data_IF_261582070215
#
_entry.id   IF_261582070215
#
_cell.length_a   1.000
_cell.length_b   1.000
_cell.length_c   1.000
_cell.angle_alpha   90.00
_cell.angle_beta   90.00
_cell.angle_gamma   90.00
#
_symmetry.space_group_name_H-M   'P 1'
#
loop_
_entity.id
_entity.type
_entity.pdbx_description
1 polymer ?
#
# COMPACT_ATOMS: atom_id res chain seq x y z
N UNK A 1 -26.57 13.96 -5.70
CA UNK A 1 -25.24 14.01 -5.63
C UNK A 1 -24.31 13.29 -4.68
N UNK A 2 -24.13 12.05 -4.67
CA UNK A 2 -23.26 11.39 -4.05
C UNK A 2 -22.01 12.18 -3.04
N UNK A 3 -21.87 12.61 -2.30
CA UNK A 3 -20.66 13.90 -1.47
C UNK A 3 -19.75 12.64 -1.35
N UNK A 4 -18.49 12.74 -2.45
CA UNK A 4 -16.86 11.77 -2.30
C UNK A 4 -16.28 12.63 -1.13
N UNK A 5 -16.18 12.06 -0.05
CA UNK A 5 -15.45 12.73 1.32
C UNK A 5 -14.12 12.13 0.29
N UNK A 6 -13.03 12.93 -0.85
CA UNK A 6 -12.26 12.91 -0.87
C UNK A 6 -10.64 12.77 0.03
N UNK A 7 -11.30 13.47 0.99
CA UNK A 7 -9.63 13.52 2.24
C UNK A 7 -9.70 11.94 2.57
N UNK A 8 -10.91 11.39 3.14
CA UNK A 8 -11.52 10.19 3.71
C UNK A 8 -10.79 9.23 2.51
N UNK A 9 -10.51 8.85 1.60
CA UNK A 9 -10.50 8.38 0.23
C UNK A 9 -9.02 8.08 0.12
N UNK A 10 -8.07 8.99 0.38
CA UNK A 10 -6.84 9.44 0.29
C UNK A 10 -6.00 9.18 1.51
N UNK A 11 -6.53 9.35 2.81
CA UNK A 11 -6.20 9.16 3.83
C UNK A 11 -6.47 7.17 4.19
N UNK A 12 -7.02 6.63 3.62
CA UNK A 12 -6.94 5.13 3.36
C UNK A 12 -6.35 4.99 2.16
N UNK A 13 -6.42 4.93 1.29
CA UNK A 13 -5.00 4.83 0.49
C UNK A 13 -3.72 4.78 0.67
N UNK A 14 -3.52 5.80 1.78
CA UNK A 14 -2.29 6.14 2.54
C UNK A 14 -1.84 5.30 3.14
N UNK A 15 -3.15 4.78 4.16
CA UNK A 15 -2.93 3.41 5.09
C UNK A 15 -2.81 2.45 4.65
N UNK A 16 -3.66 1.91 3.40
CA UNK A 16 -3.95 0.95 2.36
C UNK A 16 -2.19 0.69 1.72
N UNK A 17 -1.50 1.43 1.22
CA UNK A 17 0.02 1.53 1.18
C UNK A 17 0.72 1.40 2.01
N UNK A 18 0.66 1.92 3.36
CA UNK A 18 1.32 1.34 4.19
C UNK A 18 1.46 -0.55 4.54
N UNK A 19 -0.03 -0.43 4.69
CA UNK A 19 -0.11 -1.99 4.65
C UNK A 19 0.02 -2.90 4.09
N UNK A 20 0.75 -2.52 2.56
CA UNK A 20 1.31 -3.30 1.59
C UNK A 20 2.47 -3.94 1.95
N UNK A 21 3.20 -3.72 2.69
CA UNK A 21 4.39 -3.80 3.18
C UNK A 21 4.33 -5.46 4.03
N UNK A 22 3.42 -5.36 4.73
CA UNK A 22 3.07 -6.84 5.38
C UNK A 22 2.38 -7.55 4.19
N UNK A 23 2.15 -7.60 3.08
CA UNK A 23 1.40 -8.64 1.96
C UNK A 23 2.63 -9.48 1.21
N UNK A 24 3.75 -8.45 1.70
CA UNK A 24 4.45 -9.08 0.53
C UNK A 24 5.85 -9.39 1.14
N UNK A 25 6.75 -10.31 2.09
CA UNK A 25 7.62 -10.86 3.00
C UNK A 25 7.73 -12.47 3.37
N UNK A 26 7.92 -13.15 2.57
CA UNK A 26 8.57 -14.20 3.26
C UNK A 26 10.05 -14.34 2.31
N UNK A 27 11.31 -14.21 2.80
CA UNK A 27 12.48 -14.60 1.83
C UNK A 27 13.09 -13.37 1.41
N UNK A 28 12.85 -12.21 1.49
CA UNK A 28 13.32 -11.09 0.73
C UNK A 28 13.37 -9.67 1.50
N UNK A 29 14.62 -9.16 1.17
CA UNK A 29 15.17 -7.95 1.54
C UNK A 29 14.49 -6.77 0.75
N UNK A 30 12.82 -6.40 -0.13
CA UNK A 30 13.16 -5.60 -0.48
C UNK A 30 10.83 -5.63 -0.02
N UNK A 31 10.29 -4.38 0.07
CA UNK A 31 9.22 -4.85 0.66
C UNK A 31 8.17 -3.60 0.48
N UNK A 32 6.73 -3.96 0.14
CA UNK A 32 5.56 -3.17 -0.33
C UNK A 32 5.09 -3.84 -1.58
N UNK A 33 4.11 -3.31 -2.17
CA UNK A 33 3.36 -4.03 -3.42
C UNK A 33 2.23 -2.40 -3.78
N UNK A 34 2.13 -2.64 -5.26
CA UNK A 34 2.49 -3.84 -5.81
C UNK A 34 4.05 -3.22 -6.49
N UNK A 35 4.65 -1.46 -6.06
CA UNK A 35 6.21 -1.83 -6.19
C UNK A 35 6.75 -1.53 -4.99
N UNK A 36 7.83 -2.20 -4.51
CA UNK A 36 8.72 -2.30 -3.72
C UNK A 36 9.05 -0.82 -3.45
N UNK A 37 8.90 -0.26 -2.60
CA UNK A 37 9.06 0.80 -2.22
C UNK A 37 9.84 1.14 -1.07
N UNK A 38 10.42 -0.02 0.35
CA UNK A 38 11.24 -0.22 0.96
C UNK A 38 11.97 -1.50 0.57
N UNK A 39 13.36 -1.14 1.35
CA UNK A 39 14.24 -2.12 0.84
C UNK A 39 15.33 -1.86 2.48
N UNK A 40 15.58 -3.14 2.64
CA UNK A 40 16.51 -3.38 3.90
C UNK A 40 17.89 -3.58 3.16
N UNK A 41 19.56 -3.15 3.86
CA UNK A 41 20.62 -3.07 3.12
C UNK A 41 20.89 -4.03 4.52
N UNK A 42 21.30 -5.21 4.28
CA UNK A 42 22.12 -6.08 5.46
C UNK A 42 22.27 -7.71 4.95
N UNK A 43 23.36 -8.35 5.56
CA UNK A 43 23.73 -9.26 4.78
C UNK A 43 22.81 -10.96 4.89
N UNK A 44 21.86 -10.73 5.85
CA UNK A 44 20.91 -12.21 5.83
C UNK A 44 19.24 -11.72 6.03
N UNK A 45 18.33 -12.26 4.78
CA UNK A 45 17.41 -12.28 4.37
C UNK A 45 16.22 -12.32 5.93
N UNK A 46 15.60 -10.95 5.98
CA UNK A 46 14.71 -10.83 6.47
C UNK A 46 13.85 -12.39 6.92
N UNK A 47 13.86 -12.57 8.29
CA UNK A 47 12.89 -14.29 8.66
C UNK A 47 10.97 -13.80 8.86
N UNK A 48 11.45 -12.05 8.80
CA UNK A 48 9.87 -12.06 8.72
C UNK A 48 9.81 -10.36 8.47
N UNK A 49 8.77 -9.94 7.44
CA UNK A 49 8.64 -8.34 7.72
C UNK A 49 8.84 -7.46 8.63
N UNK A 50 8.21 -8.24 10.00
CA UNK A 50 8.47 -7.24 11.11
C UNK A 50 9.73 -7.21 11.79
N UNK A 51 10.66 -7.78 11.82
CA UNK A 51 11.99 -7.83 11.76
C UNK A 51 12.31 -5.69 11.38
N UNK A 52 11.55 -5.86 10.37
CA UNK A 52 11.97 -3.90 9.85
C UNK A 52 12.03 -3.07 10.76
N UNK A 53 10.84 -3.76 11.98
CA UNK A 53 10.85 -2.82 12.89
C UNK A 53 11.63 -3.35 13.95
N UNK A 54 11.73 -3.88 14.22
CA UNK A 54 13.18 -4.53 15.39
C UNK A 54 14.09 -4.25 15.08
N UNK A 55 15.02 -3.88 16.44
CA UNK A 55 16.66 -3.16 16.42
C UNK A 55 17.60 -4.29 15.95
N UNK A 56 17.27 -5.69 15.88
CA UNK A 56 18.12 -6.46 15.94
C UNK A 56 18.91 -6.39 14.13
N UNK A 57 19.94 -6.23 13.95
CA UNK A 57 20.51 -6.87 12.62
C UNK A 57 20.37 -5.60 11.53
N UNK A 58 19.65 -4.67 11.12
CA UNK A 58 19.17 -4.05 10.75
C UNK A 58 20.58 -2.76 10.33
N UNK A 59 21.07 -2.82 9.45
CA UNK A 59 22.28 -1.67 9.43
C UNK A 59 21.91 -0.37 8.29
N UNK A 60 20.53 -0.51 7.34
CA UNK A 60 20.39 0.76 6.57
C UNK A 60 18.75 0.37 6.03
N UNK A 61 18.27 1.14 6.21
CA UNK A 61 16.98 0.95 5.28
C UNK A 61 16.33 2.26 3.65
N UNK A 62 16.29 1.99 3.18
CA UNK A 62 16.10 2.63 1.86
C UNK A 62 14.62 2.70 1.30
N UNK A 63 14.21 3.75 1.20
CA UNK A 63 12.43 4.33 1.08
C UNK A 63 12.81 5.17 -0.12
N UNK A 64 11.91 3.95 -1.18
CA UNK A 64 11.77 4.77 -2.92
C UNK A 64 10.54 5.41 -2.56
N UNK A 65 10.40 6.87 -2.53
CA UNK A 65 9.75 7.55 -2.23
C UNK A 65 8.51 7.58 -3.33
N UNK A 66 9.21 7.74 -4.74
CA UNK A 66 8.50 7.28 -6.53
C UNK A 66 7.71 6.44 -6.02
N UNK A 67 8.33 5.51 -5.96
CA UNK A 67 7.18 3.71 -5.98
C UNK A 67 6.02 3.98 -4.60
N UNK A 68 6.34 4.65 -3.75
CA UNK A 68 5.34 4.81 -2.35
C UNK A 68 4.52 6.20 -3.17
N UNK A 69 4.34 6.71 -3.83
CA UNK A 69 3.53 7.63 -4.50
C UNK A 69 2.67 6.93 -5.55
N UNK A 70 3.71 6.33 -6.52
CA UNK A 70 2.90 5.37 -7.51
C UNK A 70 1.90 4.42 -7.12
N UNK A 71 2.23 3.59 -5.78
CA UNK A 71 1.22 2.85 -5.12
C UNK A 71 0.25 3.25 -4.46
N UNK A 72 0.14 4.88 -3.94
CA UNK A 72 -0.87 5.46 -3.13
C UNK A 72 -2.00 5.88 -4.35
N UNK A 73 -1.56 6.53 -5.04
CA UNK A 73 -1.92 6.70 -6.45
C UNK A 73 -2.81 5.79 -7.07
N UNK A 74 -2.13 4.76 -7.56
CA UNK A 74 -2.84 3.11 -8.20
C UNK A 74 -3.66 2.59 -7.17
N UNK A 75 -3.62 3.00 -5.89
CA UNK A 75 -4.44 2.40 -5.07
C UNK A 75 -6.12 3.21 -4.17
N UNK A 76 -5.94 4.93 -4.65
CA UNK A 76 -6.47 5.21 -4.90
C UNK A 76 -7.38 5.50 -5.80
N UNK A 77 -7.33 5.19 -7.24
CA UNK A 77 -7.69 4.97 -8.58
C UNK A 77 -8.77 3.48 -8.22
N UNK A 78 -7.83 2.97 -7.89
CA UNK A 78 -8.82 1.54 -7.68
C UNK A 78 -9.84 1.48 -6.59
N UNK A 79 -9.84 2.15 -5.43
CA UNK A 79 -10.87 2.46 -4.52
C UNK A 79 -11.63 3.56 -5.22
N UNK A 80 -11.47 4.37 -5.38
CA UNK A 80 -12.13 5.43 -6.09
C UNK A 80 -13.18 4.73 -7.50
N UNK A 81 -12.60 3.78 -8.29
CA UNK A 81 -13.63 3.07 -9.66
C UNK A 81 -14.31 2.21 -8.89
N UNK A 82 -13.60 1.09 -7.97
CA UNK A 82 -15.03 0.37 -7.34
C UNK A 82 -15.43 1.35 -6.74
N UNK A 83 -15.60 2.23 -6.08
CA UNK A 83 -17.05 2.45 -5.38
C UNK A 83 -17.52 3.28 -6.45
N UNK A 84 -17.34 3.61 -7.78
CA UNK A 84 -18.44 4.50 -8.66
C UNK A 84 -18.93 3.45 -9.15
N UNK A 85 -18.31 2.22 -9.99
CA UNK A 85 -18.81 0.60 -10.03
C UNK A 85 -20.11 0.16 -9.36
N UNK A 86 -19.93 0.20 -8.33
CA UNK A 86 -20.73 0.25 -6.68
C UNK A 86 -21.91 0.93 -6.61
N UNK A 87 -21.19 2.18 -7.38
CA UNK A 87 -22.48 3.47 -7.07
C UNK A 87 -23.73 2.96 -8.06
N UNK A 88 -22.85 2.41 -9.80
CA UNK A 88 -23.65 2.36 -10.82
C UNK A 88 -24.85 1.31 -10.94
N UNK A 89 -24.08 -0.21 -9.93
CA UNK A 89 -24.84 -1.00 -10.14
C UNK A 89 -25.77 -0.95 -8.32
N UNK A 90 -25.88 -0.18 -7.94
CA UNK A 90 -27.05 0.22 -6.91
C UNK A 90 -28.03 1.05 -7.63
N UNK A 91 -27.91 1.92 -8.35
CA UNK A 91 -28.91 2.48 -9.56
C UNK A 91 -29.98 1.36 -10.23
N UNK A 92 -29.11 0.80 -10.94
CA UNK A 92 -29.46 -0.66 -12.26
C UNK A 92 -30.69 -1.32 -11.25
N UNK A 93 -29.85 -1.41 -9.68
CA UNK A 93 -30.89 -2.57 -9.30
C UNK A 93 -32.25 -1.71 -8.80
N UNK A 94 -32.68 -0.52 -8.65
CA UNK A 94 -33.70 0.20 -7.90
C UNK A 94 -34.64 0.82 -9.35
N UNK A 95 -33.76 0.34 -10.69
CA UNK A 95 -35.23 0.86 -11.47
C UNK A 95 -35.51 -0.40 -12.12
#
# INVERSE_FOLDING_TARGET
MQVTNKKGLLWISIIMTLLSVFFVSYGTNKFGAPFQFISYIGENELSSTFSLFTKNGITSIQFNILYFFIDVTLIYFLLFYVRKIIGLLKISKQS
#
